data_IF_387326604251
#
_entry.id   IF_387326604251
#
_cell.length_a   1.000
_cell.length_b   1.000
_cell.length_c   1.000
_cell.angle_alpha   90.00
_cell.angle_beta   90.00
_cell.angle_gamma   90.00
#
_symmetry.space_group_name_H-M   'P 1'
#
loop_
_entity.id
_entity.type
_entity.pdbx_description
1 polymer ?
#
# COMPACT_ATOMS: atom_id res chain seq x y z
N UNK A 1 -39.12 22.70 39.22
CA UNK A 1 -38.01 23.08 38.26
C UNK A 1 -37.99 22.80 36.74
N UNK A 2 -38.37 23.62 36.08
CA UNK A 2 -38.48 23.94 35.17
C UNK A 2 -37.09 23.94 34.32
N UNK A 3 -36.13 22.40 33.38
CA UNK A 3 -35.12 22.83 32.84
C UNK A 3 -35.59 23.42 31.40
N UNK A 4 -35.09 24.05 31.47
CA UNK A 4 -35.17 25.04 29.60
C UNK A 4 -34.41 23.69 28.62
N UNK A 5 -35.42 23.30 27.34
CA UNK A 5 -34.71 22.40 26.82
C UNK A 5 -33.88 22.67 25.95
N UNK A 6 -33.33 24.13 25.70
CA UNK A 6 -32.61 24.58 25.28
C UNK A 6 -30.78 24.10 26.03
N UNK A 7 -30.25 23.61 26.75
CA UNK A 7 -30.11 22.85 27.69
C UNK A 7 -29.65 22.00 27.46
N UNK A 8 -30.62 21.04 27.28
CA UNK A 8 -30.52 19.44 26.36
C UNK A 8 -29.64 19.56 24.93
N UNK A 9 -30.17 20.69 24.36
CA UNK A 9 -29.65 20.95 23.19
C UNK A 9 -28.26 20.92 22.93
N UNK A 10 -28.42 21.83 23.39
CA UNK A 10 -26.67 22.48 23.17
C UNK A 10 -25.89 21.36 23.39
N UNK A 11 -25.59 20.55 24.72
CA UNK A 11 -25.30 19.15 24.86
C UNK A 11 -25.18 18.44 24.37
N UNK A 12 -26.26 18.38 23.44
CA UNK A 12 -26.15 17.05 22.05
C UNK A 12 -25.88 17.64 20.90
N UNK A 13 -25.45 19.19 20.70
CA UNK A 13 -24.39 19.57 19.53
C UNK A 13 -22.89 19.36 19.75
N UNK A 14 -22.83 19.36 20.99
CA UNK A 14 -21.09 19.38 21.48
C UNK A 14 -20.84 17.88 20.96
N UNK A 15 -21.85 16.65 21.63
CA UNK A 15 -21.69 15.82 21.21
C UNK A 15 -21.22 15.26 19.87
N UNK A 16 -21.91 15.65 18.84
CA UNK A 16 -21.63 15.58 17.47
C UNK A 16 -20.62 16.09 16.55
N UNK A 17 -19.61 16.90 17.39
CA UNK A 17 -18.94 17.57 16.98
C UNK A 17 -16.96 16.45 17.51
N UNK A 18 -17.26 15.23 18.10
CA UNK A 18 -16.00 14.53 18.14
C UNK A 18 -16.09 13.35 17.34
N UNK A 19 -16.90 13.93 15.97
CA UNK A 19 -16.09 13.13 14.75
C UNK A 19 -14.75 12.94 14.38
N UNK A 20 -13.97 12.08 15.04
CA UNK A 20 -12.63 12.37 14.85
C UNK A 20 -12.66 11.95 13.51
N UNK A 21 -12.33 12.59 12.93
CA UNK A 21 -11.72 12.65 11.42
C UNK A 21 -10.08 11.87 11.90
N UNK A 22 -10.31 10.31 12.24
CA UNK A 22 -8.94 9.60 12.04
C UNK A 22 -8.60 9.35 10.15
N UNK A 23 -7.73 10.11 10.06
CA UNK A 23 -6.35 10.46 8.93
C UNK A 23 -5.87 9.61 9.22
N UNK A 24 -5.99 8.21 9.01
CA UNK A 24 -5.07 7.23 8.99
C UNK A 24 -4.12 7.62 8.07
N UNK A 25 -2.77 7.55 8.40
CA UNK A 25 -1.94 8.05 7.56
C UNK A 25 -1.71 6.69 6.77
N UNK A 26 -2.05 6.42 5.33
CA UNK A 26 -1.59 5.25 4.63
C UNK A 26 -0.24 4.49 5.05
N UNK A 27 -0.82 3.54 5.54
CA UNK A 27 0.92 2.74 5.27
C UNK A 27 0.54 1.52 4.30
N UNK A 28 1.20 0.60 4.10
CA UNK A 28 1.52 -0.51 3.20
C UNK A 28 0.58 -1.58 3.67
N UNK A 29 -0.17 -1.53 4.30
CA UNK A 29 -1.56 -2.43 4.78
C UNK A 29 -1.99 -2.91 3.66
N UNK A 30 -2.39 -2.35 2.43
CA UNK A 30 -3.42 -3.27 1.53
C UNK A 30 -2.32 -3.27 0.75
N UNK A 31 -1.55 -3.20 0.13
CA UNK A 31 -0.38 -3.77 -0.52
C UNK A 31 -0.08 -4.88 0.32
N UNK A 32 0.75 -5.31 1.23
CA UNK A 32 0.88 -6.44 2.07
C UNK A 32 -0.05 -7.37 1.65
N UNK A 33 -1.28 -6.98 2.48
CA UNK A 33 -2.41 -7.90 1.55
C UNK A 33 -2.44 -8.48 0.59
N UNK A 34 -2.63 -7.32 -0.79
CA UNK A 34 -2.37 -8.02 -2.44
C UNK A 34 -1.19 -8.50 -2.39
N UNK A 35 -0.24 -8.49 -2.11
CA UNK A 35 1.38 -9.31 -2.05
C UNK A 35 0.78 -10.80 -1.39
N UNK A 36 0.07 -10.94 -0.39
CA UNK A 36 0.03 -12.12 0.08
C UNK A 36 -1.24 -13.27 -0.27
N UNK A 37 -2.04 -12.52 -1.52
CA UNK A 37 -2.87 -13.22 -2.06
C UNK A 37 -2.70 -13.30 -3.87
N UNK A 38 -1.31 -12.69 -3.82
CA UNK A 38 -1.45 -12.59 -5.07
C UNK A 38 -1.97 -11.30 -6.28
N UNK A 39 -2.44 -10.32 -5.71
CA UNK A 39 -3.73 -9.48 -6.06
C UNK A 39 -2.99 -8.63 -7.03
N UNK A 40 -2.45 -8.51 -8.28
CA UNK A 40 -2.09 -7.56 -8.95
C UNK A 40 -2.64 -6.07 -8.93
N UNK A 41 -4.19 -6.30 -9.20
CA UNK A 41 -4.82 -5.19 -9.47
C UNK A 41 -5.50 -4.67 -8.49
N UNK A 42 -4.85 -4.55 -7.20
CA UNK A 42 -4.90 -4.14 -5.90
C UNK A 42 -3.90 -3.61 -5.43
N UNK A 43 -2.57 -4.18 -6.01
CA UNK A 43 -1.19 -3.48 -6.20
C UNK A 43 -1.40 -2.03 -7.50
N UNK A 44 -1.69 -2.43 -8.41
CA UNK A 44 -1.89 -1.27 -9.46
C UNK A 44 -2.52 -0.02 -9.02
N UNK A 45 -3.84 -0.53 -7.99
CA UNK A 45 -4.53 1.48 -7.38
C UNK A 45 -3.57 1.70 -7.04
N UNK A 46 -2.23 1.56 -6.63
CA UNK A 46 -1.63 2.76 -6.19
C UNK A 46 -0.51 3.16 -7.24
N UNK A 47 -0.44 2.39 -8.37
CA UNK A 47 -0.13 3.16 -9.57
C UNK A 47 -0.37 4.30 -10.01
N UNK A 48 0.75 5.64 -10.67
CA UNK A 48 0.38 6.52 -11.06
C UNK A 48 1.17 6.80 -12.37
N UNK A 49 1.02 7.19 -13.03
CA UNK A 49 1.90 7.29 -14.12
C UNK A 49 2.83 6.10 -14.45
N UNK A 50 3.95 6.05 -15.02
CA UNK A 50 5.03 4.73 -15.05
C UNK A 50 5.57 4.43 -13.29
N UNK A 51 5.48 3.10 -13.83
CA UNK A 51 5.95 2.09 -12.59
C UNK A 51 7.59 1.34 -12.75
N UNK A 52 8.43 1.84 -11.70
CA UNK A 52 9.81 1.18 -12.23
C UNK A 52 9.50 -0.59 -11.74
N UNK A 53 9.62 -1.69 -12.13
CA UNK A 53 9.55 -2.57 -12.27
C UNK A 53 10.90 -3.70 -12.21
N UNK A 54 11.49 -3.94 -11.41
CA UNK A 54 12.88 -4.99 -11.70
C UNK A 54 12.63 -6.37 -11.24
N UNK A 55 12.55 -7.13 -11.95
CA UNK A 55 12.37 -8.51 -11.63
C UNK A 55 14.09 -9.47 -12.10
N UNK A 56 14.59 -10.00 -11.80
CA UNK A 56 15.90 -10.33 -11.34
C UNK A 56 16.75 -9.27 -11.72
N UNK A 57 17.47 -9.48 -12.46
CA UNK A 57 18.30 -8.22 -12.97
C UNK A 57 18.14 -6.95 -13.37
N UNK A 58 16.84 -6.78 -14.39
CA UNK A 58 16.14 -6.02 -15.55
C UNK A 58 15.52 -5.13 -15.01
N UNK A 59 15.72 -3.88 -14.69
CA UNK A 59 14.25 -3.03 -14.43
C UNK A 59 14.18 -2.40 -15.74
N UNK A 60 12.70 -2.11 -15.61
CA UNK A 60 11.68 -1.24 -16.98
C UNK A 60 11.02 -0.31 -16.49
N UNK A 61 10.84 0.63 -16.98
CA UNK A 61 9.75 1.65 -16.70
C UNK A 61 8.72 0.77 -17.64
N UNK A 62 7.54 1.14 -16.97
CA UNK A 62 5.86 0.63 -17.50
C UNK A 62 5.24 1.41 -17.48
N UNK A 63 4.25 1.73 -18.35
CA UNK A 63 2.80 2.59 -18.08
C UNK A 63 2.08 1.96 -16.77
N UNK A 64 0.97 2.16 -15.89
CA UNK A 64 0.27 1.85 -14.89
C UNK A 64 -0.42 0.92 -15.61
N UNK A 65 -0.49 0.65 -16.98
CA UNK A 65 -1.55 -0.64 -16.97
C UNK A 65 -0.97 -1.99 -17.76
N UNK A 66 0.48 -1.43 -17.76
CA UNK A 66 1.64 -2.82 -18.42
C UNK A 66 1.73 -3.24 -17.25
N UNK A 67 2.39 -2.53 -16.36
CA UNK A 67 2.60 -2.37 -14.58
C UNK A 67 1.99 -4.03 -13.95
N UNK A 68 0.93 -3.64 -13.95
CA UNK A 68 -0.57 -4.45 -13.38
C UNK A 68 -0.34 -5.53 -14.37
N UNK A 69 -0.32 -6.16 -15.33
CA UNK A 69 0.16 -7.48 -16.33
C UNK A 69 1.20 -8.02 -16.15
N UNK A 70 2.78 -6.88 -16.16
CA UNK A 70 4.02 -7.79 -15.31
C UNK A 70 3.70 -8.28 -14.29
N UNK A 71 3.53 -7.56 -13.39
CA UNK A 71 2.76 -8.31 -12.30
C UNK A 71 1.95 -9.28 -11.86
N UNK A 72 1.17 -9.41 -12.78
CA UNK A 72 -0.14 -10.28 -12.68
C UNK A 72 0.75 -12.02 -13.46
N UNK A 73 1.74 -11.41 -14.47
CA UNK A 73 2.42 -12.58 -14.60
C UNK A 73 3.55 -12.98 -14.15
N UNK A 74 3.82 -12.39 -13.19
CA UNK A 74 4.80 -12.77 -11.71
C UNK A 74 4.40 -13.51 -10.68
N UNK A 75 2.64 -13.46 -10.89
CA UNK A 75 2.34 -13.92 -9.36
C UNK A 75 1.77 -14.97 -10.21
N UNK A 76 1.56 -15.27 -11.27
CA UNK A 76 1.01 -16.43 -12.36
C UNK A 76 2.07 -17.18 -12.32
N UNK A 77 3.14 -17.18 -12.82
CA UNK A 77 4.66 -17.90 -12.58
C UNK A 77 4.79 -18.15 -11.02
N UNK A 78 4.76 -17.13 -10.25
CA UNK A 78 5.31 -17.21 -9.32
C UNK A 78 4.03 -16.91 -8.12
N UNK A 79 3.39 -17.90 -7.89
CA UNK A 79 1.89 -18.04 -6.96
C UNK A 79 2.27 -17.80 -5.07
N UNK A 80 1.72 -16.34 -5.11
CA UNK A 80 2.14 -16.13 -3.61
C UNK A 80 1.50 -17.06 -2.64
N UNK A 81 2.26 -17.32 -1.23
CA UNK A 81 1.79 -18.28 -0.53
C UNK A 81 1.69 -17.39 0.81
N UNK A 82 2.84 -16.57 1.18
CA UNK A 82 2.80 -15.54 2.47
C UNK A 82 4.16 -14.28 1.74
N UNK A 83 3.48 -13.30 2.56
CA UNK A 83 3.89 -12.22 2.76
C UNK A 83 4.72 -11.87 4.05
N UNK A 84 6.00 -11.52 4.25
CA UNK A 84 6.64 -11.06 5.76
C UNK A 84 7.39 -9.97 5.73
N UNK A 85 6.96 -9.00 6.31
CA UNK A 85 7.31 -7.51 6.56
C UNK A 85 9.05 -7.52 6.86
N UNK A 86 10.28 -7.43 6.76
CA UNK A 86 11.02 -7.16 7.41
C UNK A 86 11.60 -5.53 7.72
N UNK A 87 10.97 -4.47 6.98
CA UNK A 87 10.83 -3.39 7.19
C UNK A 87 10.24 -2.55 6.79
N UNK A 88 9.76 -1.88 7.17
CA UNK A 88 9.07 -0.22 7.02
C UNK A 88 9.19 0.79 7.11
N UNK A 89 9.76 1.64 6.37
CA UNK A 89 9.88 3.58 7.02
C UNK A 89 9.78 4.66 6.41
N UNK A 90 10.20 5.45 6.36
CA UNK A 90 9.76 6.61 5.94
C UNK A 90 11.13 7.49 5.45
N UNK A 91 11.48 8.34 4.29
CA UNK A 91 12.45 8.48 4.25
C UNK A 91 12.33 9.91 5.13
N UNK A 92 13.84 11.06 5.12
CA UNK A 92 13.47 12.33 5.51
C UNK A 92 13.01 13.08 4.33
N UNK A 93 12.78 13.03 3.07
CA UNK A 93 11.98 13.87 2.04
C UNK A 93 10.41 12.94 2.11
N UNK A 94 10.02 12.42 2.54
CA UNK A 94 8.62 11.76 2.43
C UNK A 94 8.58 10.66 1.69
N UNK A 95 9.08 9.80 0.76
CA UNK A 95 9.11 8.78 0.81
C UNK A 95 9.08 7.42 1.56
N UNK A 96 8.14 6.42 1.16
CA UNK A 96 7.82 5.77 2.25
C UNK A 96 8.44 4.24 1.47
N UNK A 97 8.79 3.04 1.97
CA UNK A 97 9.26 1.76 1.40
C UNK A 97 9.23 1.21 2.52
N UNK A 98 8.87 -0.10 2.03
CA UNK A 98 8.69 -1.90 2.56
C UNK A 98 9.58 -2.57 2.03
N UNK A 99 10.04 -3.57 2.68
CA UNK A 99 10.98 -4.72 2.54
C UNK A 99 10.48 -5.61 3.02
N UNK A 100 10.23 -6.90 2.33
CA UNK A 100 9.39 -8.18 2.58
C UNK A 100 10.25 -9.08 2.12
N UNK A 101 9.82 -10.35 2.19
CA UNK A 101 10.13 -11.94 1.62
C UNK A 101 8.64 -12.40 1.30
N UNK A 102 8.69 -12.29 -0.15
CA UNK A 102 7.55 -13.25 -0.89
C UNK A 102 7.90 -14.46 -0.92
N UNK A 103 7.41 -15.56 0.26
CA UNK A 103 7.13 -16.70 -0.69
C UNK A 103 5.79 -17.36 -1.28
N UNK A 104 6.86 -17.63 -2.25
CA UNK A 104 5.86 -18.76 -3.65
C UNK A 104 6.25 -20.24 -4.15
N UNK A 105 5.37 -20.41 -4.86
CA UNK A 105 5.68 -21.83 -5.41
C UNK A 105 6.42 -22.47 -5.72
N UNK A 106 7.24 -21.24 -6.03
CA UNK A 106 9.01 -21.18 -7.18
C UNK A 106 9.76 -20.46 -6.39
N UNK A 107 9.79 -20.49 -5.15
CA UNK A 107 11.22 -19.71 -4.33
C UNK A 107 10.85 -18.98 -3.65
N UNK A 108 11.60 -17.94 -2.60
CA UNK A 108 11.41 -16.49 -2.26
C UNK A 108 11.73 -15.78 -3.32
N UNK A 109 10.93 -14.53 -2.57
CA UNK A 109 11.55 -13.18 -3.27
C UNK A 109 11.75 -12.08 -2.16
N UNK A 110 13.01 -11.66 -2.35
CA UNK A 110 13.47 -10.16 -1.40
C UNK A 110 12.31 -8.92 -2.33
N UNK A 111 11.48 -8.56 -1.47
CA UNK A 111 10.86 -7.45 -2.14
C UNK A 111 10.47 -6.25 -1.55
N UNK A 112 11.30 -5.51 -2.35
CA UNK A 112 10.97 -3.78 -2.38
C UNK A 112 9.78 -2.56 -2.80
N UNK A 113 9.50 -2.18 -2.12
CA UNK A 113 8.17 -0.95 -2.75
C UNK A 113 8.55 0.49 -2.01
N UNK A 114 8.97 0.63 -3.41
CA UNK A 114 9.03 2.30 -3.07
C UNK A 114 7.91 3.16 -3.04
N UNK A 115 7.59 4.21 -2.33
CA UNK A 115 6.04 5.00 -2.50
C UNK A 115 6.56 6.23 -2.10
N UNK A 116 5.67 7.39 -2.61
CA UNK A 116 5.14 8.90 -2.26
C UNK A 116 4.26 8.52 -1.59
N UNK A 117 3.47 9.61 -0.93
CA UNK A 117 2.60 10.37 -0.91
C UNK A 117 2.36 11.60 -1.42
N UNK A 118 1.28 11.02 -2.25
CA UNK A 118 1.08 12.54 -2.87
C UNK A 118 -1.34 12.82 -2.42
N UNK A 119 -1.50 13.61 -1.87
CA UNK A 119 -2.41 13.98 -1.92
C UNK A 119 -3.07 12.87 -0.44
N UNK A 120 -2.13 12.81 0.45
CA UNK A 120 -2.88 11.92 1.06
C UNK A 120 -2.72 10.21 0.85
N UNK A 121 -2.56 10.08 -0.55
CA UNK A 121 -2.40 8.62 -1.05
C UNK A 121 -1.09 8.10 -1.52
N UNK A 122 -0.82 6.84 -1.30
CA UNK A 122 0.03 6.03 -0.94
C UNK A 122 0.43 5.89 -2.80
N UNK A 123 1.61 6.61 -3.26
CA UNK A 123 1.89 6.05 -4.99
C UNK A 123 2.95 5.66 -4.84
N UNK A 124 2.73 4.06 -5.38
CA UNK A 124 4.57 3.32 -5.45
C UNK A 124 5.05 3.90 -7.15
N UNK A 125 6.11 3.77 -7.06
CA UNK A 125 6.79 4.32 -7.63
C UNK A 125 8.11 3.35 -8.32
N UNK A 126 7.78 2.34 -7.71
CA UNK A 126 9.25 1.18 -7.82
C UNK A 126 8.79 0.07 -7.29
N UNK A 127 8.86 -1.15 -7.66
CA UNK A 127 8.94 -2.48 -6.85
C UNK A 127 9.73 -3.23 -7.81
N UNK A 128 10.60 -3.83 -6.91
CA UNK A 128 11.44 -4.78 -6.90
C UNK A 128 11.71 -6.34 -6.29
N UNK A 129 11.72 -7.24 -7.25
CA UNK A 129 11.66 -8.59 -7.11
C UNK A 129 13.13 -9.38 -7.02
N UNK A 130 13.92 -9.62 -5.83
CA UNK A 130 15.41 -9.79 -5.52
C UNK A 130 14.85 -11.56 -5.62
N UNK A 131 15.52 -12.72 -6.26
CA UNK A 131 15.39 -13.94 -5.43
C UNK A 131 16.19 -14.34 -4.42
N UNK A 132 16.39 -15.14 -3.31
CA UNK A 132 16.83 -15.14 -2.66
C UNK A 132 17.28 -16.72 -2.52
#
# INVERSE_FOLDING_TARGET
MKTTPYKICMVAIILCFISSLSTSAQGFDNIIAAFKNGDASAIAKNFEGNVEITIKTGSISYSKSQAELVIKSFFTAHKPKTFAVAHEGTSPQGSKYLIGSLTTSSGNYRTYVYAKTVKNELVIQEIRFEEQ
#
